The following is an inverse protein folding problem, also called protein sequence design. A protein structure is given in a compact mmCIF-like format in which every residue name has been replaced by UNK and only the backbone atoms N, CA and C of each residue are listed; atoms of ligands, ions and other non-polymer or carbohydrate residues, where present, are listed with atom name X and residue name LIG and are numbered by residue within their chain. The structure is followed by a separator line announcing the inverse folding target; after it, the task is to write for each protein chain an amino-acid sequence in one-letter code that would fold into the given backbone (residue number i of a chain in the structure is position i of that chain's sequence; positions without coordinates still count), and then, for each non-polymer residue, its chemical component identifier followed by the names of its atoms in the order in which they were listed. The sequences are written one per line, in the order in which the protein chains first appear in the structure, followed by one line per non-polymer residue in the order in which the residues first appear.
data_IF_977883394179
#
_entry.id   IF_977883394179
#
_cell.length_a   1.000
_cell.length_b   1.000
_cell.length_c   1.000
_cell.angle_alpha   90.00
_cell.angle_beta   90.00
_cell.angle_gamma   90.00
#
_symmetry.space_group_name_H-M   'P 1'
#
loop_
_entity.id
_entity.type
_entity.pdbx_description
1 polymer ?
#
# COMPACT_ATOMS: atom_id res chain seq x y z
N UNK A 1 15.74 -22.21 -21.70
CA UNK A 1 13.73 -21.45 -22.24
C UNK A 1 13.48 -21.03 -20.61
N UNK A 2 14.17 -20.01 -19.78
CA UNK A 2 13.26 -19.74 -18.65
C UNK A 2 13.80 -18.36 -18.46
N UNK A 3 13.39 -17.09 -19.00
CA UNK A 3 13.36 -15.49 -18.67
C UNK A 3 12.52 -14.66 -19.28
N UNK A 4 11.30 -15.00 -18.24
CA UNK A 4 10.25 -14.55 -18.70
C UNK A 4 9.34 -14.28 -17.48
N UNK A 5 9.35 -14.88 -16.19
CA UNK A 5 8.81 -13.91 -14.59
C UNK A 5 9.51 -12.84 -13.80
N UNK A 6 9.26 -11.55 -14.35
CA UNK A 6 9.90 -10.35 -14.38
C UNK A 6 9.06 -9.42 -14.65
N UNK A 7 8.32 -9.23 -15.75
CA UNK A 7 7.39 -7.95 -15.81
C UNK A 7 6.02 -8.11 -15.18
N UNK A 8 5.47 -9.20 -15.48
CA UNK A 8 3.95 -9.18 -15.19
C UNK A 8 3.60 -9.40 -14.18
N UNK A 9 4.71 -10.00 -12.66
CA UNK A 9 4.38 -10.11 -11.50
C UNK A 9 4.13 -8.08 -10.48
N UNK A 10 5.60 -7.32 -11.63
CA UNK A 10 5.45 -6.13 -11.01
C UNK A 10 4.03 -5.28 -10.84
N UNK A 11 3.56 -5.11 -12.13
CA UNK A 11 2.45 -4.75 -12.69
C UNK A 11 1.32 -5.05 -11.59
N UNK A 12 1.11 -6.20 -12.09
CA UNK A 12 -0.41 -6.95 -11.11
C UNK A 12 0.21 -7.01 -9.32
N UNK A 13 0.88 -6.46 -8.77
CA UNK A 13 1.52 -6.33 -7.43
C UNK A 13 0.83 -4.83 -7.23
N UNK A 14 1.81 -3.92 -7.99
CA UNK A 14 1.50 -2.51 -8.19
C UNK A 14 0.03 -1.86 -8.29
N UNK A 15 -0.51 -2.80 -8.88
CA UNK A 15 -2.06 -2.59 -9.13
C UNK A 15 -2.66 -3.11 -7.81
N UNK A 16 -2.35 -4.34 -7.05
CA UNK A 16 -2.94 -4.54 -5.40
C UNK A 16 -2.42 -3.74 -4.59
N UNK A 17 -1.36 -2.95 -4.54
CA UNK A 17 -1.04 -1.69 -3.79
C UNK A 17 -1.78 -0.71 -3.95
N UNK A 18 -2.05 -0.45 -5.08
CA UNK A 18 -2.73 0.76 -5.48
C UNK A 18 -4.31 0.38 -5.04
N UNK A 19 -4.81 -0.28 -5.32
CA UNK A 19 -6.46 -1.01 -4.89
C UNK A 19 -6.71 -0.71 -3.37
N UNK A 20 -5.65 -1.33 -3.14
CA UNK A 20 -5.16 -1.34 -1.46
C UNK A 20 -5.24 0.23 -0.35
N UNK A 21 -4.73 1.01 -1.15
CA UNK A 21 -4.05 2.50 -0.58
C UNK A 21 -5.66 3.01 -1.02
N UNK A 22 -6.31 2.95 -1.76
CA UNK A 22 -7.55 3.60 -2.51
C UNK A 22 -8.70 3.13 -1.48
N UNK A 23 -8.62 1.91 -0.87
CA UNK A 23 -9.43 1.02 0.16
C UNK A 23 -9.75 2.39 1.13
N UNK A 24 -11.24 2.22 1.13
CA UNK A 24 -11.92 2.66 2.35
C UNK A 24 -11.49 2.28 3.39
N UNK A 25 -10.60 1.41 3.81
CA UNK A 25 -10.32 1.06 5.20
C UNK A 25 -9.18 1.67 5.39
N UNK A 26 -8.01 2.13 4.66
CA UNK A 26 -7.07 2.68 4.49
C UNK A 26 -7.27 4.22 4.44
N UNK A 27 -8.07 4.73 3.97
CA UNK A 27 -8.53 6.27 3.80
C UNK A 27 -9.06 6.52 5.30
N UNK A 28 -9.66 5.57 5.75
CA UNK A 28 -10.61 6.31 6.92
C UNK A 28 -10.06 5.98 8.11
N UNK A 29 -9.17 4.72 8.28
CA UNK A 29 -8.30 5.23 9.26
C UNK A 29 -7.34 6.15 9.08
N UNK A 30 -6.32 6.09 7.97
CA UNK A 30 -6.04 7.47 7.85
C UNK A 30 -6.87 8.78 8.40
N UNK A 31 -7.77 9.01 7.92
CA UNK A 31 -8.64 10.27 8.47
C UNK A 31 -9.05 10.01 9.75
N UNK A 32 -9.31 8.92 9.82
CA UNK A 32 -9.44 8.89 11.61
C UNK A 32 -8.18 9.98 12.25
N UNK A 33 -6.75 10.13 11.81
CA UNK A 33 -5.52 10.38 12.37
C UNK A 33 -5.46 11.69 11.41
N UNK A 34 -6.52 12.36 10.37
CA UNK A 34 -6.04 13.50 10.13
C UNK A 34 -4.64 13.39 9.19
N UNK A 35 -4.77 12.61 7.99
CA UNK A 35 -3.76 13.06 7.02
C UNK A 35 -3.46 14.15 6.42
N UNK A 36 -2.76 15.29 5.77
CA UNK A 36 -3.30 16.00 4.86
C UNK A 36 -3.70 15.56 3.57
N UNK A 37 -5.05 16.23 2.96
CA UNK A 37 -5.11 15.71 1.72
C UNK A 37 -4.37 15.56 0.72
N UNK A 38 -3.26 17.01 0.96
CA UNK A 38 -2.02 16.69 0.05
C UNK A 38 -0.83 15.47 0.12
N UNK A 39 -0.98 14.98 1.43
CA UNK A 39 -0.31 13.78 1.28
C UNK A 39 -1.09 12.23 0.72
N UNK A 40 -1.65 12.57 0.74
CA UNK A 40 -2.86 11.16 -0.46
C UNK A 40 -2.77 11.57 -1.76
N UNK A 41 -2.59 12.47 -1.99
CA UNK A 41 -2.67 13.25 -3.86
C UNK A 41 -1.19 12.80 -4.20
N UNK A 42 -0.15 13.23 -3.47
CA UNK A 42 1.05 13.34 -3.61
C UNK A 42 1.30 11.59 -3.68
N UNK A 43 1.31 10.60 -2.86
CA UNK A 43 0.96 9.39 -2.79
C UNK A 43 0.29 8.75 -4.39
N UNK A 44 -1.08 9.39 -4.24
CA UNK A 44 -1.44 8.99 -5.23
C UNK A 44 -1.01 9.34 -7.07
N UNK A 45 -0.21 10.52 -7.03
CA UNK A 45 0.53 10.83 -8.19
C UNK A 45 1.76 9.99 -8.34
N UNK A 46 2.52 9.99 -7.29
CA UNK A 46 3.63 8.97 -7.12
C UNK A 46 3.56 7.76 -8.32
N UNK A 47 2.44 7.22 -7.52
CA UNK A 47 1.95 5.86 -7.72
C UNK A 47 1.35 5.57 -9.54
N UNK A 48 0.71 6.75 -9.59
CA UNK A 48 0.43 6.74 -11.47
C UNK A 48 1.45 6.86 -12.16
N UNK A 49 2.55 8.15 -11.65
CA UNK A 49 3.30 8.03 -12.34
C UNK A 49 4.78 6.82 -12.95
N UNK A 50 4.92 6.10 -11.53
CA UNK A 50 5.54 4.69 -11.81
C UNK A 50 4.60 4.11 -12.52
N UNK A 51 3.31 3.68 -12.06
CA UNK A 51 2.14 2.65 -13.48
C UNK A 51 2.60 3.26 -14.72
N UNK A 52 2.51 4.25 -14.84
CA UNK A 52 3.11 4.55 -16.34
C UNK A 52 4.52 3.99 -16.63
N UNK A 53 5.30 4.46 -16.13
CA UNK A 53 6.66 4.36 -16.70
C UNK A 53 7.08 2.93 -16.57
N UNK A 54 6.39 1.96 -15.64
CA UNK A 54 6.50 0.93 -14.95
C UNK A 54 6.02 -0.09 -16.92
N UNK A 55 5.05 0.26 -17.41
CA UNK A 55 4.78 -0.31 -18.58
C UNK A 55 6.00 -0.04 -20.05
N UNK A 56 6.33 0.99 -19.52
CA UNK A 56 7.36 1.05 -20.72
C UNK A 56 8.75 0.63 -20.29
N UNK A 57 9.12 0.27 -19.56
CA UNK A 57 10.05 -0.16 -18.70
C UNK A 57 10.02 -1.77 -18.94
N UNK A 58 9.21 -2.25 -18.52
CA UNK A 58 8.72 -3.90 -18.33
C UNK A 58 9.32 -4.19 -19.92
N UNK A 59 8.52 -3.36 -20.89
CA UNK A 59 9.75 -3.61 -22.70
C UNK A 59 10.23 -3.95 -22.52
N UNK A 60 11.46 -2.71 -21.92
CA UNK A 60 12.98 -2.35 -22.40
C UNK A 60 14.14 -3.33 -21.45
N UNK A 61 13.26 -3.36 -20.08
CA UNK A 61 14.20 -4.61 -19.46
C UNK A 61 15.13 -5.48 -19.87
N UNK A 62 14.89 -6.30 -21.53
CA UNK A 62 15.32 -7.30 -21.71
C UNK A 62 16.33 -6.95 -22.47
N UNK A 63 16.53 -5.91 -23.18
CA UNK A 63 17.54 -5.04 -23.35
C UNK A 63 18.46 -4.18 -22.78
N UNK A 64 18.33 -3.90 -21.75
CA UNK A 64 19.04 -2.60 -20.89
C UNK A 64 18.97 -2.68 -19.56
N UNK A 65 20.33 -2.87 -18.90
CA UNK A 65 20.64 -3.15 -17.63
C UNK A 65 20.01 -2.42 -16.61
N UNK A 66 20.30 -1.00 -16.98
CA UNK A 66 20.23 -0.04 -16.01
C UNK A 66 18.71 -0.20 -15.99
N UNK A 67 17.28 -0.10 -16.40
CA UNK A 67 16.38 -0.40 -16.95
C UNK A 67 16.42 -1.60 -15.74
N UNK A 68 16.71 -2.45 -15.72
CA UNK A 68 16.50 -4.06 -14.55
C UNK A 68 16.76 -3.67 -13.54
N UNK A 69 18.28 -2.69 -12.95
CA UNK A 69 18.07 -2.45 -11.88
C UNK A 69 16.92 -1.44 -11.43
N UNK A 70 16.55 -0.57 -11.88
CA UNK A 70 15.41 0.83 -12.03
C UNK A 70 14.60 -0.44 -10.97
N UNK A 71 14.35 -1.42 -12.07
CA UNK A 71 12.90 -2.32 -11.77
C UNK A 71 13.41 -3.00 -10.42
N UNK A 72 14.42 -3.30 -10.30
CA UNK A 72 14.86 -4.15 -8.84
C UNK A 72 14.68 -2.94 -7.72
N UNK A 73 15.06 -2.02 -7.97
CA UNK A 73 14.98 -0.93 -6.65
C UNK A 73 13.40 -0.71 -6.08
N UNK A 74 12.96 -0.12 -7.52
CA UNK A 74 11.27 -0.07 -7.56
C UNK A 74 10.65 -1.44 -6.46
N UNK A 75 10.85 -2.40 -7.40
CA UNK A 75 10.78 -3.17 -6.26
C UNK A 75 10.77 -3.90 -4.79
N UNK A 76 12.08 -3.18 -4.81
CA UNK A 76 12.44 -3.01 -3.11
C UNK A 76 11.53 -2.02 -2.44
N UNK A 77 11.32 -0.79 -3.25
CA UNK A 77 10.41 0.05 -2.53
C UNK A 77 8.55 -0.12 -2.44
N UNK A 78 8.58 -0.94 -2.93
CA UNK A 78 7.03 -1.37 -3.20
C UNK A 78 6.79 -2.55 -2.14
N UNK A 79 7.86 -3.27 -1.64
CA UNK A 79 7.89 -4.22 -0.55
C UNK A 79 7.87 -3.12 0.70
N UNK A 80 8.68 -2.59 0.78
CA UNK A 80 8.63 -1.58 2.18
C UNK A 80 7.43 -0.58 2.06
N UNK A 81 6.61 -0.74 1.30
CA UNK A 81 5.23 0.17 1.12
C UNK A 81 4.05 -0.58 1.66
N UNK A 82 4.08 -1.79 1.46
CA UNK A 82 3.50 -3.37 1.29
C UNK A 82 3.50 -3.44 3.32
N UNK A 83 4.88 -3.34 3.83
CA UNK A 83 5.17 -3.84 5.00
C UNK A 83 4.76 -2.54 5.97
N UNK A 84 4.43 -1.24 5.49
CA UNK A 84 4.21 -0.19 5.90
C UNK A 84 2.72 0.05 6.16
N UNK A 85 1.78 -0.22 4.91
CA UNK A 85 -0.14 -0.55 4.76
C UNK A 85 -0.41 -2.09 6.24
N UNK A 86 0.34 -2.83 5.76
CA UNK A 86 0.03 -3.85 6.76
C UNK A 86 -0.21 -3.54 8.83
N UNK A 87 1.17 -2.98 8.76
CA UNK A 87 1.60 -1.89 9.95
C UNK A 87 0.05 -1.50 10.20
N UNK A 88 0.41 -0.72 9.70
CA UNK A 88 -1.02 0.39 9.69
C UNK A 88 -2.70 -0.26 9.57
N UNK A 89 -2.81 -1.30 8.75
CA UNK A 89 -4.50 -2.06 9.17
C UNK A 89 -4.19 -3.00 10.38
N UNK A 90 -3.45 -3.65 10.88
CA UNK A 90 -2.91 -3.98 12.03
C UNK A 90 -3.15 -3.24 12.96
N UNK A 91 -2.91 -1.96 13.04
CA UNK A 91 -2.69 -0.82 14.46
C UNK A 91 -4.72 -0.34 14.20
N UNK A 92 -5.24 -0.32 13.07
CA UNK A 92 -6.65 0.32 12.83
C UNK A 92 -7.24 -1.06 13.41
N UNK A 93 -7.09 -2.12 13.07
CA UNK A 93 -8.01 -3.26 13.72
C UNK A 93 -7.53 -3.67 15.29
N UNK A 94 -6.43 -3.33 16.47
CA UNK A 94 -6.50 -3.04 17.30
C UNK A 94 -6.81 -1.96 17.78
N UNK A 95 -7.17 -0.22 17.34
CA UNK A 95 -7.65 0.39 17.88
C UNK A 95 -9.25 0.35 17.69
N UNK A 96 -9.62 -0.73 16.97
CA UNK A 96 -10.83 -0.81 17.09
C UNK A 96 -12.06 -1.68 18.32
N UNK A 97 -10.82 -3.01 18.23
CA UNK A 97 -10.96 -4.09 19.49
C UNK A 97 -11.15 -3.23 20.87
N UNK A 98 -9.80 -2.13 21.16
CA UNK A 98 -9.81 -1.72 22.12
C UNK A 98 -11.11 -0.72 22.17
N UNK A 99 -11.78 0.23 21.33
CA UNK A 99 -13.19 0.64 21.71
C UNK A 99 -13.90 -0.39 22.18
N UNK A 100 -14.37 -1.57 21.09
CA UNK A 100 -15.37 -2.55 21.46
C UNK A 100 -15.71 -3.02 23.28
N UNK A 101 -13.96 -3.33 23.26
CA UNK A 101 -13.65 -3.58 24.46
C UNK A 101 -14.30 -2.68 25.38
N UNK A 102 -13.34 -1.11 25.30
CA UNK A 102 -13.52 -0.23 26.50
C UNK A 102 -15.28 0.14 27.24
N UNK A 103 -16.06 -0.07 25.74
CA UNK A 103 -17.82 0.13 25.69
C UNK A 103 -18.14 -1.10 26.76
N UNK A 104 -17.61 -2.28 26.19
CA UNK A 104 -18.25 -3.43 26.66
C UNK A 104 -18.17 -3.36 28.52
N UNK A 105 -16.56 -3.06 28.87
CA UNK A 105 -16.00 -2.90 30.58
C UNK A 105 -17.21 -1.79 31.07
N UNK A 106 -17.23 -0.38 29.93
CA UNK A 106 -17.94 0.53 30.76
C UNK A 106 -19.40 0.38 30.94
N UNK A 107 -20.22 -0.06 29.98
CA UNK A 107 -21.24 -0.82 29.90
C UNK A 107 -21.59 -1.61 31.01
N UNK A 108 -20.99 -2.60 31.22
CA UNK A 108 -21.12 -3.69 32.19
C UNK A 108 -20.85 -3.30 33.66
N UNK A 109 -19.60 -2.17 34.05
CA UNK A 109 -20.24 -1.12 35.62
C UNK A 109 -21.61 -0.44 35.49
N UNK A 110 -22.25 0.06 34.62
CA UNK A 110 -23.35 0.64 34.36
C UNK A 110 -23.98 0.27 35.11
N UNK A 111 -24.31 -1.14 34.79
CA UNK A 111 -25.81 -2.16 35.70
C UNK A 111 -25.46 -2.15 36.65
N UNK A 112 -24.62 -1.76 37.38
CA UNK A 112 -24.27 -2.01 38.94
C UNK A 112 -25.16 -1.04 39.65
#
# INVERSE_FOLDING_TARGET
MAELVGGALLSAFLKVLFDRMASREFVDFLMGRKPSDDLLCELTNVLLSVGAVLEDAEDKQVTNSSVKKWLDELKDAVYDAEDVLDEIATKALQSKLDAEFGTNIASKWSWC
#
